data_IF_782475485180
#
_entry.id   IF_782475485180
#
_cell.length_a   1.000
_cell.length_b   1.000
_cell.length_c   1.000
_cell.angle_alpha   90.00
_cell.angle_beta   90.00
_cell.angle_gamma   90.00
#
_symmetry.space_group_name_H-M   'P 1'
#
loop_
_entity.id
_entity.type
_entity.pdbx_description
1 polymer ?
#
# COMPACT_ATOMS: atom_id res chain seq x y z
N UNK A 1 -38.63 27.34 14.71
CA UNK A 1 -39.67 26.98 13.45
C UNK A 1 -38.82 26.89 12.62
N UNK A 2 -38.56 26.07 11.62
CA UNK A 2 -38.52 25.64 10.07
C UNK A 2 -39.53 25.82 9.54
N UNK A 3 -39.81 26.96 8.69
CA UNK A 3 -41.31 27.44 7.91
C UNK A 3 -41.57 26.20 7.31
N UNK A 4 -42.46 25.89 7.46
CA UNK A 4 -43.85 25.28 6.02
C UNK A 4 -43.41 25.24 4.76
N UNK A 5 -42.46 26.21 4.46
CA UNK A 5 -42.28 27.00 3.00
C UNK A 5 -40.74 25.88 3.14
N UNK A 6 -40.09 25.35 3.38
CA UNK A 6 -38.88 24.42 3.43
C UNK A 6 -39.23 22.90 3.41
N UNK A 7 -40.05 22.59 3.93
CA UNK A 7 -40.49 21.50 4.04
C UNK A 7 -40.92 20.32 2.89
N UNK A 8 -41.53 20.75 1.68
CA UNK A 8 -42.00 20.54 0.47
C UNK A 8 -41.24 20.69 -0.40
N UNK A 9 -40.29 21.46 -0.41
CA UNK A 9 -38.77 21.50 -1.95
C UNK A 9 -38.03 20.16 -0.87
N UNK A 10 -37.62 19.94 0.43
CA UNK A 10 -37.10 19.43 0.98
C UNK A 10 -37.11 17.64 0.74
N UNK A 11 -39.01 17.30 0.99
CA UNK A 11 -39.33 16.41 0.11
C UNK A 11 -38.98 16.39 -0.79
N UNK A 12 -39.10 17.05 -2.18
CA UNK A 12 -39.20 16.49 -3.42
C UNK A 12 -38.12 16.14 -3.10
N UNK A 13 -36.69 17.00 -2.69
CA UNK A 13 -35.62 16.48 -3.07
C UNK A 13 -35.24 15.49 -2.45
N UNK A 14 -35.46 14.83 -1.23
CA UNK A 14 -35.13 13.29 -0.70
C UNK A 14 -35.43 12.62 -1.52
N UNK A 15 -36.87 12.37 -1.80
CA UNK A 15 -37.88 11.83 -3.13
C UNK A 15 -37.06 11.35 -4.49
N UNK A 16 -37.03 12.86 -5.01
CA UNK A 16 -36.52 12.53 -6.39
C UNK A 16 -34.89 11.82 -6.34
N UNK A 17 -34.01 12.23 -5.23
CA UNK A 17 -33.13 11.70 -5.03
C UNK A 17 -32.88 10.24 -4.60
N UNK A 18 -33.76 9.72 -3.89
CA UNK A 18 -34.32 8.16 -4.05
C UNK A 18 -34.49 7.38 -4.80
N UNK A 19 -35.27 7.97 -5.67
CA UNK A 19 -36.17 7.07 -7.22
C UNK A 19 -35.17 7.58 -7.79
N UNK A 20 -34.42 8.41 -8.31
CA UNK A 20 -32.48 8.16 -9.22
C UNK A 20 -31.85 7.45 -8.66
N UNK A 21 -31.63 7.06 -7.33
CA UNK A 21 -30.69 5.85 -6.90
C UNK A 21 -31.11 4.84 -6.88
N UNK A 22 -32.37 4.54 -6.91
CA UNK A 22 -32.96 3.02 -6.77
C UNK A 22 -33.13 2.60 -8.21
N UNK A 23 -33.79 3.78 -9.31
CA UNK A 23 -33.62 3.43 -10.64
C UNK A 23 -32.32 3.05 -10.93
N UNK A 24 -31.04 3.60 -10.77
CA UNK A 24 -30.22 3.54 -10.97
C UNK A 24 -29.30 1.90 -10.55
N UNK A 25 -29.56 1.62 -9.13
CA UNK A 25 -29.45 0.24 -8.74
C UNK A 25 -30.21 -1.14 -9.13
N UNK A 26 -31.40 -0.76 -9.97
CA UNK A 26 -31.97 -1.60 -11.00
C UNK A 26 -31.07 -1.85 -12.23
N UNK A 27 -30.99 -0.95 -12.77
CA UNK A 27 -30.45 -0.76 -14.10
C UNK A 27 -28.94 -0.98 -14.45
N UNK A 28 -28.27 -0.44 -12.92
CA UNK A 28 -26.69 -0.71 -13.07
C UNK A 28 -26.62 -2.29 -12.63
N UNK A 29 -26.87 -3.46 -12.91
CA UNK A 29 -25.92 -4.80 -12.33
C UNK A 29 -24.71 -4.54 -11.82
N UNK A 30 -23.88 -3.33 -12.03
CA UNK A 30 -22.31 -3.93 -11.53
C UNK A 30 -22.21 -2.73 -10.22
N UNK A 31 -23.16 -1.76 -10.21
CA UNK A 31 -23.40 -1.33 -8.95
C UNK A 31 -22.74 -1.59 -7.39
N UNK A 32 -21.56 -1.61 -6.67
CA UNK A 32 -21.49 -2.11 -5.91
C UNK A 32 -20.33 -4.06 -5.95
N UNK A 33 -20.11 -3.81 -7.41
CA UNK A 33 -19.36 -5.13 -7.79
C UNK A 33 -18.55 -4.79 -8.45
N UNK A 34 -17.19 -3.54 -8.39
CA UNK A 34 -16.54 -2.51 -8.78
C UNK A 34 -15.42 -4.03 -8.46
N UNK A 35 -14.79 -4.58 -9.78
CA UNK A 35 -13.50 -5.33 -9.73
C UNK A 35 -12.59 -4.15 -10.10
N UNK A 36 -11.20 -4.17 -9.12
CA UNK A 36 -10.01 -3.74 -8.75
C UNK A 36 -9.70 -3.60 -10.24
N UNK A 37 -9.00 -2.51 -10.52
CA UNK A 37 -8.11 -1.92 -12.04
C UNK A 37 -6.67 -3.16 -11.67
N UNK A 38 -6.54 -4.06 -13.04
CA UNK A 38 -5.35 -4.93 -13.08
C UNK A 38 -4.00 -3.79 -12.79
N UNK A 39 -3.63 -4.49 -11.83
CA UNK A 39 -2.43 -3.28 -11.32
C UNK A 39 -1.18 -3.86 -12.26
N UNK A 40 -0.31 -3.26 -12.92
CA UNK A 40 0.64 -3.50 -14.16
C UNK A 40 1.77 -3.11 -13.48
N UNK A 41 2.50 -4.00 -12.66
CA UNK A 41 4.07 -3.85 -12.04
C UNK A 41 5.16 -3.83 -13.36
N UNK A 42 5.78 -3.23 -13.83
CA UNK A 42 6.89 -2.64 -14.89
C UNK A 42 8.24 -3.54 -14.86
N UNK A 43 8.38 -4.31 -15.66
CA UNK A 43 9.75 -4.60 -15.98
C UNK A 43 10.84 -4.15 -14.84
N UNK A 44 11.20 -3.02 -15.13
CA UNK A 44 11.96 -2.27 -14.40
C UNK A 44 11.72 -0.88 -14.16
N UNK A 45 11.97 -0.61 -12.59
CA UNK A 45 11.32 0.77 -11.71
C UNK A 45 12.79 1.50 -11.73
N UNK A 46 13.31 2.63 -12.32
CA UNK A 46 14.46 2.90 -12.38
C UNK A 46 14.78 3.23 -10.67
N UNK A 47 16.34 3.34 -10.74
CA UNK A 47 16.79 3.51 -9.42
C UNK A 47 18.01 4.09 -8.92
N UNK A 48 18.20 5.26 -8.58
CA UNK A 48 19.22 6.11 -8.72
C UNK A 48 20.28 5.76 -8.03
N UNK A 49 21.67 5.24 -9.09
CA UNK A 49 22.96 4.98 -8.81
C UNK A 49 22.71 3.41 -8.78
N UNK A 50 21.56 2.32 -9.00
CA UNK A 50 21.44 1.36 -8.83
C UNK A 50 21.61 0.53 -10.18
N UNK A 51 21.99 -0.36 -10.81
CA UNK A 51 21.87 -1.43 -11.85
C UNK A 51 20.51 -2.55 -12.02
N UNK A 52 19.76 -2.34 -12.43
CA UNK A 52 18.81 -3.37 -12.68
C UNK A 52 19.41 -4.78 -12.91
N UNK A 53 19.06 -5.85 -12.26
CA UNK A 53 19.53 -6.91 -12.46
C UNK A 53 18.29 -8.08 -13.18
N UNK A 54 17.22 -8.09 -12.28
CA UNK A 54 16.26 -8.88 -12.72
C UNK A 54 14.92 -8.35 -12.09
N UNK A 55 13.36 -8.88 -12.60
CA UNK A 55 12.48 -8.74 -12.07
C UNK A 55 11.59 -9.91 -12.12
N UNK A 56 10.79 -10.58 -11.56
CA UNK A 56 9.71 -11.78 -11.21
C UNK A 56 8.39 -11.50 -10.35
N UNK A 57 7.52 -12.59 -10.69
CA UNK A 57 6.94 -12.39 -9.88
C UNK A 57 6.68 -12.51 -8.59
N UNK A 58 6.07 -11.69 -7.58
CA UNK A 58 6.07 -12.50 -6.07
C UNK A 58 4.58 -13.66 -6.19
N UNK A 59 5.19 -14.77 -5.66
CA UNK A 59 4.42 -15.77 -5.91
C UNK A 59 4.50 -15.97 -4.11
N UNK A 60 2.83 -15.66 -3.16
CA UNK A 60 2.68 -16.16 -2.33
C UNK A 60 3.40 -17.58 -1.44
N UNK A 61 4.07 -17.62 -0.15
CA UNK A 61 4.31 -18.94 0.48
C UNK A 61 3.20 -19.85 0.44
N UNK A 62 3.45 -21.03 -0.42
CA UNK A 62 2.69 -21.81 0.32
C UNK A 62 3.23 -23.10 0.94
N UNK A 63 2.10 -23.44 1.70
CA UNK A 63 2.45 -24.66 2.90
C UNK A 63 2.87 -25.93 2.53
N UNK A 64 3.60 -27.18 3.24
CA UNK A 64 3.66 -28.72 2.56
C UNK A 64 2.66 -29.26 1.96
N UNK A 65 1.25 -28.78 2.30
CA UNK A 65 0.16 -29.15 1.43
C UNK A 65 -0.12 -28.07 0.15
N UNK A 66 0.61 -27.43 -0.11
CA UNK A 66 0.35 -26.41 -1.40
C UNK A 66 -0.41 -25.18 -1.37
N UNK A 67 -1.01 -25.21 -0.01
CA UNK A 67 -1.78 -24.56 0.50
C UNK A 67 -1.06 -22.97 0.86
N UNK A 68 -1.79 -21.54 -0.36
CA UNK A 68 -1.31 -20.40 0.21
C UNK A 68 -1.47 -20.36 1.78
N UNK A 69 0.03 -19.84 2.37
CA UNK A 69 0.21 -19.59 3.64
C UNK A 69 0.60 -17.79 3.53
N UNK A 70 -0.46 -17.50 4.88
CA UNK A 70 -0.51 -16.00 4.80
C UNK A 70 -1.93 -15.19 3.83
N UNK A 71 -2.35 -14.15 3.92
CA UNK A 71 -3.51 -13.09 3.36
C UNK A 71 -3.11 -13.57 1.82
N UNK A 72 -4.11 -13.79 0.81
CA UNK A 72 -3.98 -13.70 -0.87
C UNK A 72 -3.45 -12.31 -0.73
N UNK A 73 -2.96 -11.81 -1.95
CA UNK A 73 -2.59 -10.49 -2.60
C UNK A 73 -3.25 -10.42 -3.75
N UNK A 74 -3.77 -9.06 -4.44
CA UNK A 74 -4.08 -9.29 -5.75
C UNK A 74 -2.70 -9.82 -6.70
N UNK A 75 -1.57 -8.95 -6.31
CA UNK A 75 -0.62 -9.57 -7.63
C UNK A 75 0.81 -8.47 -6.43
N UNK A 76 1.85 -9.42 -6.83
CA UNK A 76 3.12 -8.82 -6.22
C UNK A 76 4.19 -9.09 -7.60
N UNK A 77 5.49 -8.24 -6.97
CA UNK A 77 6.59 -8.05 -7.76
C UNK A 77 8.10 -8.58 -7.20
N UNK A 78 8.77 -9.02 -7.71
CA UNK A 78 10.22 -9.09 -6.99
C UNK A 78 11.12 -8.44 -8.05
N UNK A 79 12.08 -7.69 -7.63
CA UNK A 79 13.00 -6.77 -8.32
C UNK A 79 14.50 -7.20 -7.49
N UNK A 80 15.57 -7.02 -8.71
CA UNK A 80 16.58 -6.74 -7.82
C UNK A 80 17.76 -5.95 -8.18
N UNK A 81 18.31 -5.49 -8.30
CA UNK A 81 19.34 -4.31 -8.10
C UNK A 81 21.10 -4.74 -7.88
N UNK A 82 22.28 -4.34 -8.44
CA UNK A 82 22.95 -4.27 -7.75
C UNK A 82 23.81 -3.06 -7.88
N UNK A 83 24.44 -2.41 -6.56
CA UNK A 83 25.48 -1.22 -6.93
C UNK A 83 26.74 -1.44 -6.14
N UNK A 84 28.01 -1.28 -7.04
CA UNK A 84 29.11 -1.77 -6.53
C UNK A 84 29.83 -3.26 -5.42
N UNK A 85 28.68 -4.26 -6.21
CA UNK A 85 28.60 -5.63 -5.57
C UNK A 85 27.64 -5.66 -4.02
N UNK A 86 27.26 -4.72 -3.52
CA UNK A 86 26.04 -4.49 -3.04
C UNK A 86 25.03 -5.09 -3.45
N UNK A 87 23.91 -5.76 -3.17
CA UNK A 87 22.92 -6.61 -4.12
C UNK A 87 21.48 -5.67 -3.08
N UNK A 88 21.11 -5.04 -3.57
CA UNK A 88 19.18 -4.35 -3.16
C UNK A 88 18.33 -5.57 -3.79
N UNK A 89 17.19 -6.34 -2.73
CA UNK A 89 16.33 -7.36 -3.27
C UNK A 89 15.45 -6.14 -3.03
N UNK A 90 14.19 -6.02 -4.05
CA UNK A 90 12.93 -5.51 -3.27
C UNK A 90 11.90 -6.49 -3.63
N UNK A 91 10.93 -6.40 -2.61
CA UNK A 91 9.33 -7.20 -2.63
C UNK A 91 8.75 -6.03 -2.59
N UNK A 92 7.30 -6.29 -3.54
CA UNK A 92 6.45 -4.96 -3.36
C UNK A 92 5.32 -6.14 -3.68
N UNK A 93 3.96 -5.82 -3.06
CA UNK A 93 2.96 -6.52 -3.01
C UNK A 93 1.79 -5.63 -2.69
N UNK A 94 0.60 -6.09 -3.83
CA UNK A 94 -0.45 -4.80 -3.88
C UNK A 94 -1.71 -5.74 -3.22
N UNK A 95 -2.05 -5.07 -2.07
CA UNK A 95 -3.00 -5.15 -1.15
C UNK A 95 -4.36 -4.72 -1.07
N UNK A 96 -5.37 -4.99 -1.75
CA UNK A 96 -7.02 -4.43 -1.66
C UNK A 96 -7.67 -3.90 -0.26
N UNK A 97 -7.21 -5.01 0.23
CA UNK A 97 -7.88 -4.87 1.74
C UNK A 97 -7.29 -4.70 2.81
N UNK A 98 -6.26 -3.76 2.62
CA UNK A 98 -4.99 -3.81 3.84
C UNK A 98 -6.04 -2.89 5.21
N UNK A 99 -5.16 -3.48 6.04
CA UNK A 99 -4.96 -2.77 7.65
C UNK A 99 -3.41 -2.30 7.84
N UNK A 100 -3.39 -2.37 6.73
CA UNK A 100 -1.24 -1.67 7.24
C UNK A 100 -0.93 -2.05 8.24
N UNK A 101 -0.87 -2.99 9.48
CA UNK A 101 0.21 -3.74 9.91
C UNK A 101 1.72 -3.67 9.53
N UNK A 102 2.20 -3.37 9.50
CA UNK A 102 3.52 -4.20 9.33
C UNK A 102 4.01 -5.56 10.04
N UNK A 103 3.41 -6.17 11.39
CA UNK A 103 3.73 -7.72 11.73
C UNK A 103 2.63 -8.17 10.51
N UNK A 104 1.79 -8.00 10.28
CA UNK A 104 0.67 -8.78 10.01
C UNK A 104 1.79 -8.76 8.17
N UNK A 105 2.01 -8.14 7.49
CA UNK A 105 3.16 -7.91 6.37
C UNK A 105 3.95 -9.14 6.28
N UNK A 106 4.75 -8.83 7.72
CA UNK A 106 6.00 -9.90 8.03
C UNK A 106 5.66 -11.31 8.04
N UNK A 107 4.41 -11.05 9.08
CA UNK A 107 4.01 -12.52 9.40
C UNK A 107 3.30 -13.01 7.65
N UNK A 108 3.09 -12.83 6.99
CA UNK A 108 2.08 -13.17 6.17
C UNK A 108 3.08 -13.47 4.75
N UNK A 109 4.05 -12.85 4.39
CA UNK A 109 4.69 -12.59 3.49
C UNK A 109 6.57 -12.01 3.41
N UNK A 110 6.97 -11.81 4.23
CA UNK A 110 8.26 -11.77 4.48
C UNK A 110 9.69 -13.26 5.14
N UNK A 111 9.93 -13.52 4.17
CA UNK A 111 10.82 -14.87 4.36
C UNK A 111 11.74 -14.91 6.21
N UNK A 112 11.65 -13.87 6.49
CA UNK A 112 12.04 -13.47 7.78
C UNK A 112 10.79 -14.11 9.36
N UNK A 113 11.43 -15.27 9.85
CA UNK A 113 10.21 -15.40 11.19
C UNK A 113 9.93 -14.59 12.37
N UNK A 114 8.73 -14.22 12.32
CA UNK A 114 8.07 -13.09 12.93
C UNK A 114 8.63 -13.64 14.43
N UNK A 115 9.11 -13.25 15.51
CA UNK A 115 9.33 -13.66 16.36
C UNK A 115 10.68 -13.98 17.37
N UNK A 116 12.07 -13.88 16.14
CA UNK A 116 13.42 -14.05 16.29
C UNK A 116 13.92 -12.58 16.74
N UNK A 117 13.93 -12.23 17.43
CA UNK A 117 14.77 -10.91 18.04
C UNK A 117 14.58 -10.15 17.02
N UNK A 118 13.60 -8.73 17.11
CA UNK A 118 13.51 -7.67 16.97
C UNK A 118 14.47 -6.90 17.78
N UNK A 119 15.44 -7.07 17.54
CA UNK A 119 16.45 -6.54 18.91
C UNK A 119 16.44 -4.94 18.03
N UNK A 120 16.45 -4.63 17.15
CA UNK A 120 16.50 -3.13 16.45
C UNK A 120 15.64 -2.77 15.59
N UNK A 121 14.15 -2.93 15.83
CA UNK A 121 13.31 -2.72 14.79
C UNK A 121 13.19 -0.94 15.20
N UNK A 122 13.67 -0.18 13.96
CA UNK A 122 13.73 1.39 13.86
C UNK A 122 12.15 2.34 13.47
N UNK A 123 11.83 2.73 13.67
CA UNK A 123 10.49 3.29 13.01
C UNK A 123 11.32 4.85 12.87
N UNK A 124 11.49 5.13 11.47
CA UNK A 124 11.54 6.48 10.51
C UNK A 124 10.39 7.15 10.51
N UNK A 125 10.55 8.25 10.25
CA UNK A 125 9.73 9.71 9.61
C UNK A 125 10.43 10.17 8.60
N UNK A 126 9.46 10.36 7.21
CA UNK A 126 10.15 11.77 6.57
C UNK A 126 9.28 12.39 5.87
N UNK A 127 9.50 13.93 6.27
CA UNK A 127 8.06 14.72 5.55
C UNK A 127 8.61 14.40 4.21
N UNK A 128 6.89 14.79 3.59
CA UNK A 128 6.19 13.95 2.54
C UNK A 128 6.24 13.20 1.75
N UNK A 129 6.90 11.65 2.42
CA UNK A 129 7.24 10.56 1.84
C UNK A 129 6.73 9.58 3.27
N UNK A 130 6.60 10.11 4.39
CA UNK A 130 5.34 9.35 5.18
C UNK A 130 6.27 8.38 6.61
N UNK A 131 6.00 7.65 7.09
CA UNK A 131 6.79 6.62 7.83
C UNK A 131 7.35 5.29 7.36
N UNK A 132 8.01 4.83 7.89
CA UNK A 132 8.86 3.30 7.36
C UNK A 132 9.51 2.48 8.92
N UNK A 133 9.59 1.43 8.76
CA UNK A 133 10.30 0.66 9.77
C UNK A 133 11.35 -0.05 9.50
N UNK A 134 12.70 -0.21 9.73
CA UNK A 134 14.03 -0.63 9.42
C UNK A 134 14.23 -1.88 10.25
N UNK A 135 15.03 -2.64 10.83
CA UNK A 135 15.64 -3.68 11.29
C UNK A 135 16.15 -5.05 10.54
N UNK A 136 17.07 -5.61 11.54
CA UNK A 136 18.17 -6.53 11.13
C UNK A 136 17.15 -8.06 11.21
N UNK A 137 17.79 -8.64 9.96
CA UNK A 137 17.18 -10.16 10.85
C UNK A 137 18.12 -11.39 9.82
N UNK A 138 18.84 -12.46 10.12
CA UNK A 138 19.76 -12.99 9.48
C UNK A 138 20.42 -12.11 8.41
N UNK A 139 21.87 -11.58 9.16
CA UNK A 139 22.64 -10.77 8.67
C UNK A 139 22.35 -9.67 7.45
N UNK A 140 20.99 -9.44 7.36
CA UNK A 140 20.17 -8.37 6.12
C UNK A 140 19.57 -7.78 7.25
N UNK A 141 19.64 -6.17 6.77
CA UNK A 141 18.85 -4.81 6.68
C UNK A 141 18.06 -5.38 6.19
N UNK A 142 16.48 -4.72 6.66
CA UNK A 142 15.47 -4.38 5.91
C UNK A 142 15.11 -3.47 6.32
N UNK A 143 14.08 -2.43 5.21
CA UNK A 143 13.40 -1.27 5.53
C UNK A 143 11.53 -2.39 4.75
N UNK A 144 10.68 -1.80 5.52
CA UNK A 144 9.18 -2.03 5.66
C UNK A 144 8.49 -1.11 5.39
N UNK A 145 7.37 -0.67 4.05
CA UNK A 145 6.36 -0.03 4.73
C UNK A 145 5.68 -0.06 3.63
N UNK A 146 3.76 0.13 4.30
CA UNK A 146 2.78 0.40 3.11
C UNK A 146 2.56 1.95 2.71
N UNK A 147 3.32 2.10 1.27
CA UNK A 147 2.82 2.71 0.62
C UNK A 147 1.28 3.16 0.13
N UNK A 148 0.24 4.32 0.50
CA UNK A 148 -1.28 4.57 0.34
C UNK A 148 -0.99 5.16 -1.21
N UNK A 149 -2.06 5.54 -1.63
CA UNK A 149 -2.48 6.11 -2.95
C UNK A 149 -2.02 7.41 -2.64
N UNK A 150 -2.59 8.14 -1.23
CA UNK A 150 -2.43 9.43 -0.77
C UNK A 150 -1.49 9.12 0.73
N UNK A 151 -0.87 10.48 0.74
CA UNK A 151 -0.37 10.85 2.33
C UNK A 151 0.71 9.85 2.44
N UNK A 152 0.88 9.05 1.62
CA UNK A 152 2.75 8.54 1.79
C UNK A 152 2.71 7.07 2.63
N UNK A 153 3.75 6.80 2.96
CA UNK A 153 3.83 5.70 3.63
C UNK A 153 3.97 5.15 5.49
N UNK A 154 2.80 4.49 5.34
CA UNK A 154 2.95 3.95 6.72
C UNK A 154 3.39 2.59 7.11
N UNK A 155 3.05 2.14 8.51
CA UNK A 155 3.39 0.94 9.40
C UNK A 155 2.98 0.46 10.28
N UNK A 156 2.19 1.74 10.88
CA UNK A 156 0.84 0.68 11.58
C UNK A 156 0.05 0.71 11.31
N UNK A 157 -1.68 0.06 11.82
CA UNK A 157 -2.74 0.09 11.51
C UNK A 157 -3.00 1.84 11.98
N UNK A 158 -2.60 2.03 13.12
CA UNK A 158 -3.49 3.37 13.29
C UNK A 158 -3.29 4.77 12.77
N UNK A 159 -1.62 4.07 12.06
CA UNK A 159 -0.95 6.06 10.91
C UNK A 159 -1.66 5.53 9.53
N UNK A 160 -2.40 4.50 9.33
CA UNK A 160 -2.95 3.95 7.98
C UNK A 160 -4.29 4.45 8.05
N UNK A 161 -4.82 4.21 9.10
CA UNK A 161 -6.51 4.68 9.23
C UNK A 161 -6.60 6.48 9.34
N UNK A 162 -5.33 6.90 10.22
CA UNK A 162 -5.10 8.35 10.31
C UNK A 162 -5.38 8.73 9.12
N UNK A 163 -3.92 8.36 8.29
CA UNK A 163 -4.05 8.70 6.67
C UNK A 163 -5.22 8.57 6.15
N UNK A 164 -5.91 7.75 5.73
CA UNK A 164 -7.15 7.89 5.15
C UNK A 164 -8.00 8.74 5.42
N UNK A 165 -8.67 8.89 6.76
CA UNK A 165 -9.38 9.93 7.54
C UNK A 165 -8.94 11.90 7.25
N UNK A 166 -7.44 11.68 6.87
CA UNK A 166 -6.95 12.50 6.54
C UNK A 166 -7.29 13.10 4.65
N UNK A 167 -7.06 12.21 4.41
CA UNK A 167 -6.71 12.05 2.55
C UNK A 167 -7.66 11.65 2.09
N UNK A 168 -8.75 11.06 1.99
CA UNK A 168 -9.87 10.39 1.73
C UNK A 168 -11.31 10.90 1.48
N UNK A 169 -11.17 11.00 3.13
CA UNK A 169 -12.93 12.11 3.38
C UNK A 169 -12.94 13.75 3.22
N UNK A 170 -11.91 14.13 2.90
CA UNK A 170 -11.77 15.58 2.55
C UNK A 170 -11.05 15.58 0.86
N UNK A 171 -11.58 14.97 0.23
CA UNK A 171 -11.03 14.83 -0.70
C UNK A 171 -11.81 14.68 -2.43
N UNK A 172 -12.01 14.63 -3.31
CA UNK A 172 -12.89 14.60 -4.59
C UNK A 172 -13.43 13.32 -4.78
N UNK A 173 -13.32 12.44 -3.85
CA UNK A 173 -13.93 10.68 -3.59
C UNK A 173 -15.43 11.27 -3.19
N UNK A 174 -15.52 12.43 -2.26
CA UNK A 174 -17.15 12.50 -1.58
C UNK A 174 -17.98 11.98 -2.86
N UNK A 175 -18.15 12.75 -4.17
CA UNK A 175 -18.96 12.78 -5.23
C UNK A 175 -19.12 11.63 -5.73
N UNK A 176 -18.23 10.73 -6.57
CA UNK A 176 -17.83 9.42 -6.88
C UNK A 176 -18.76 8.67 -6.03
N UNK A 177 -17.86 8.66 -5.01
CA UNK A 177 -18.83 7.83 -3.97
C UNK A 177 -20.14 8.08 -3.64
N UNK A 178 -20.60 8.99 -3.34
CA UNK A 178 -22.09 9.04 -3.57
C UNK A 178 -23.23 8.32 -4.61
N UNK A 179 -22.29 8.24 -5.40
CA UNK A 179 -22.81 7.69 -7.23
C UNK A 179 -22.65 6.22 -7.53
N UNK A 180 -21.72 5.60 -6.15
CA UNK A 180 -21.20 4.55 -6.23
C UNK A 180 -20.02 3.90 -7.33
N UNK A 181 -19.05 4.97 -7.36
CA UNK A 181 -18.67 5.07 -8.58
C UNK A 181 -16.68 5.33 -7.65
N UNK A 182 -16.79 5.15 -6.38
CA UNK A 182 -15.43 4.68 -5.75
C UNK A 182 -15.48 4.32 -3.95
N UNK A 183 -15.26 3.44 -3.62
CA UNK A 183 -15.01 4.04 -2.35
C UNK A 183 -14.72 4.59 -1.17
N UNK A 184 -15.55 4.98 -0.70
CA UNK A 184 -15.15 6.22 0.24
C UNK A 184 -13.82 6.42 1.11
N UNK A 185 -12.61 5.38 1.12
CA UNK A 185 -11.75 5.49 1.77
C UNK A 185 -10.65 4.29 0.98
N UNK A 186 -9.70 4.57 0.30
CA UNK A 186 -8.73 3.81 -0.31
C UNK A 186 -8.29 2.50 0.57
N UNK A 187 -8.79 1.46 0.50
CA UNK A 187 -7.86 0.49 1.35
C UNK A 187 -7.08 0.09 0.68
N UNK A 188 -6.11 0.26 -0.13
CA UNK A 188 -5.78 0.15 -1.09
C UNK A 188 -4.05 0.11 -0.61
N UNK A 189 -2.89 -1.01 -0.28
CA UNK A 189 -1.66 -0.24 0.21
C UNK A 189 -0.71 -1.18 -1.03
N UNK A 190 0.42 -0.56 -0.79
CA UNK A 190 1.46 -1.23 -1.94
C UNK A 190 2.53 -1.57 -0.90
N UNK A 191 2.89 -2.37 -0.54
CA UNK A 191 3.73 -3.02 0.35
C UNK A 191 5.20 -2.85 -0.38
N UNK A 192 6.05 -2.61 0.70
CA UNK A 192 7.45 -2.40 0.10
C UNK A 192 8.02 -3.25 1.10
N UNK A 193 8.66 -3.98 0.60
CA UNK A 193 10.06 -4.76 1.50
C UNK A 193 11.20 -4.98 1.24
N UNK A 194 12.13 -3.54 1.30
CA UNK A 194 13.81 -3.86 0.77
C UNK A 194 14.42 -4.62 1.85
N UNK A 195 15.34 -5.03 0.85
CA UNK A 195 16.58 -5.84 2.10
C UNK A 195 17.84 -5.51 1.31
N UNK A 196 19.23 -5.50 2.12
CA UNK A 196 20.51 -5.15 1.87
C UNK A 196 21.18 -6.35 2.35
N UNK A 197 22.48 -7.55 2.10
CA UNK A 197 22.77 -7.96 3.05
C UNK A 197 23.83 -6.51 3.82
N UNK A 198 24.54 -7.40 5.22
CA UNK A 198 25.11 -6.44 6.17
C UNK A 198 26.35 -6.29 5.53
N UNK A 199 27.09 -7.65 5.55
CA UNK A 199 28.69 -7.59 4.86
C UNK A 199 29.53 -6.91 5.55
N UNK A 200 29.35 -7.29 6.50
CA UNK A 200 30.27 -6.58 8.02
C UNK A 200 30.52 -5.26 7.99
N UNK A 201 29.06 -4.58 7.60
CA UNK A 201 28.92 -3.15 7.33
C UNK A 201 28.07 -3.16 9.15
N UNK A 202 28.05 -1.80 9.47
CA UNK A 202 26.89 -1.46 10.80
C UNK A 202 25.30 -0.86 10.51
N UNK A 203 24.89 -1.56 10.87
CA UNK A 203 23.16 -1.47 11.06
C UNK A 203 22.63 -0.39 10.24
N UNK A 204 23.21 0.41 11.01
CA UNK A 204 23.59 2.31 10.86
C UNK A 204 23.64 2.69 9.25
N UNK A 205 24.57 2.16 8.82
CA UNK A 205 25.12 2.25 7.50
C UNK A 205 24.15 1.60 6.14
N UNK A 206 23.91 0.39 6.37
CA UNK A 206 22.76 -0.44 6.05
C UNK A 206 21.67 0.59 5.66
N UNK A 207 20.89 1.12 6.71
CA UNK A 207 19.88 2.21 6.97
C UNK A 207 19.82 3.23 5.80
N UNK A 208 21.23 3.50 6.37
CA UNK A 208 20.91 5.20 5.05
C UNK A 208 20.99 4.61 3.74
N UNK A 209 21.37 3.64 3.31
CA UNK A 209 22.01 3.12 1.86
C UNK A 209 19.95 2.73 1.67
N UNK A 210 18.99 1.46 1.98
CA UNK A 210 18.12 1.46 2.21
C UNK A 210 17.12 2.68 2.04
N UNK A 211 17.37 3.41 3.27
CA UNK A 211 16.54 4.76 3.13
C UNK A 211 16.75 5.69 1.99
N UNK A 212 17.85 5.67 1.47
CA UNK A 212 17.95 6.40 0.07
C UNK A 212 17.27 5.67 -1.01
N UNK A 213 17.63 4.49 -1.39
CA UNK A 213 16.67 3.37 -2.09
C UNK A 213 15.08 3.86 -1.98
N UNK A 214 14.25 3.71 -0.93
CA UNK A 214 13.20 3.87 -0.73
C UNK A 214 13.05 5.32 -0.90
N UNK A 215 13.41 6.57 -0.79
CA UNK A 215 13.00 7.93 -1.38
C UNK A 215 12.79 7.89 -2.68
N UNK A 216 14.10 7.35 -3.74
CA UNK A 216 13.67 7.11 -5.12
C UNK A 216 12.48 6.14 -5.89
N UNK A 217 12.49 5.28 -5.03
CA UNK A 217 11.46 4.62 -5.54
C UNK A 217 9.90 5.18 -5.01
N UNK A 218 10.14 5.66 -4.04
CA UNK A 218 8.65 6.67 -3.48
C UNK A 218 8.24 7.65 -4.55
N UNK A 219 9.92 8.31 -4.57
CA UNK A 219 8.89 9.63 -5.76
C UNK A 219 8.74 8.67 -7.20
N UNK A 220 9.21 7.83 -7.73
CA UNK A 220 8.44 6.85 -9.16
C UNK A 220 7.00 6.42 -8.93
N UNK A 221 6.90 5.87 -7.77
CA UNK A 221 5.68 5.41 -7.76
C UNK A 221 4.32 6.13 -7.29
N UNK A 222 4.98 7.28 -6.02
CA UNK A 222 3.60 8.13 -5.76
C UNK A 222 2.94 8.36 -6.81
N UNK A 223 3.33 8.88 -8.06
CA UNK A 223 3.26 9.28 -8.88
C UNK A 223 2.24 8.35 -10.47
N UNK A 224 3.25 7.20 -9.88
CA UNK A 224 2.42 5.68 -10.60
C UNK A 224 2.03 4.81 -10.03
N UNK A 225 0.95 5.54 -8.81
CA UNK A 225 0.29 4.67 -7.74
C UNK A 225 -0.91 3.98 -8.38
N UNK A 226 -1.19 2.39 -8.46
CA UNK A 226 -2.14 2.00 -9.37
C UNK A 226 -3.61 2.27 -9.36
N UNK A 227 -4.05 3.02 -9.89
CA UNK A 227 -5.42 3.71 -10.31
C UNK A 227 -6.79 2.44 -9.71
N UNK A 228 -7.58 3.43 -9.10
CA UNK A 228 -8.77 2.61 -8.84
C UNK A 228 -9.97 3.06 -9.62
#
# INVERSE_FOLDING_TARGET
MISKQLRIPLLIFIFAGTTIVLGKLILDPNIGKRQPTPVAFPQNVPLEGWQFQKSEPFISKTDKKGQTVGKPFAKGKYYRYSQNNLLLDIEMVYELESFSAYQQFLSNYSPVEYGSNEQFFVTRQKPGIGTYGMYVAQNRAYLTTCMNSRGGGTLTRQEFNDNRDRYDLMSDRTIPWLLGQRNLRDTRCLWNHFSIPLNKSSPQTAYLILEKAWISWYQWWIVRYPQG
#
